data_IF_319909581867
#
_entry.id   IF_319909581867
#
_cell.length_a   1.000
_cell.length_b   1.000
_cell.length_c   1.000
_cell.angle_alpha   90.00
_cell.angle_beta   90.00
_cell.angle_gamma   90.00
#
_symmetry.space_group_name_H-M   'P 1'
#
loop_
_entity.id
_entity.type
_entity.pdbx_description
1 polymer ?
#
# COMPACT_ATOMS: atom_id res chain seq x y z
N UNK A 1 61.58 -34.83 -49.79
CA UNK A 1 60.74 -36.05 -49.69
C UNK A 1 59.44 -35.25 -50.21
N UNK A 2 58.05 -35.49 -50.93
CA UNK A 2 57.36 -35.23 -52.10
C UNK A 2 55.87 -34.43 -51.22
N UNK A 3 55.39 -34.28 -52.87
CA UNK A 3 54.19 -33.28 -52.49
C UNK A 3 52.92 -33.44 -52.04
N UNK A 4 52.11 -32.43 -52.24
CA UNK A 4 50.91 -31.87 -51.97
C UNK A 4 49.98 -32.40 -52.42
N UNK A 5 48.16 -32.22 -52.33
CA UNK A 5 47.19 -32.97 -52.83
C UNK A 5 46.04 -33.39 -51.43
N UNK A 6 45.18 -32.79 -51.98
CA UNK A 6 43.47 -33.12 -51.32
C UNK A 6 42.59 -34.49 -51.67
N UNK A 7 41.40 -34.60 -51.44
CA UNK A 7 40.05 -35.08 -51.68
C UNK A 7 39.46 -36.03 -50.51
N UNK A 8 38.26 -35.72 -50.38
CA UNK A 8 37.16 -35.50 -50.10
C UNK A 8 36.05 -37.03 -50.46
N UNK A 9 35.23 -37.43 -49.13
CA UNK A 9 34.12 -37.86 -49.41
C UNK A 9 33.60 -39.14 -48.67
N UNK A 10 32.82 -38.96 -47.33
CA UNK A 10 31.26 -39.61 -46.93
C UNK A 10 30.98 -41.25 -47.27
N UNK A 11 31.05 -41.80 -45.35
CA UNK A 11 29.73 -42.32 -45.30
C UNK A 11 29.20 -43.82 -45.74
N UNK A 12 28.72 -44.80 -44.64
CA UNK A 12 28.20 -45.27 -44.70
C UNK A 12 28.40 -46.99 -43.85
N UNK A 13 28.41 -47.96 -42.63
CA UNK A 13 27.28 -48.18 -42.69
C UNK A 13 27.15 -49.40 -41.10
N UNK A 14 26.97 -48.32 -40.39
CA UNK A 14 26.86 -48.98 -38.97
C UNK A 14 25.48 -49.06 -38.54
N UNK A 15 24.26 -49.66 -39.26
CA UNK A 15 23.21 -49.48 -39.20
C UNK A 15 22.76 -51.11 -39.16
N UNK A 16 22.87 -51.47 -37.47
CA UNK A 16 22.11 -52.31 -37.51
C UNK A 16 21.61 -52.35 -35.71
N UNK A 17 22.16 -52.34 -35.16
CA UNK A 17 22.33 -52.25 -33.65
C UNK A 17 21.53 -51.27 -32.78
N UNK A 18 21.63 -49.96 -33.48
CA UNK A 18 20.76 -49.07 -32.91
C UNK A 18 19.50 -49.04 -32.93
N UNK A 19 18.92 -49.60 -33.79
CA UNK A 19 17.71 -49.26 -33.98
C UNK A 19 16.19 -49.96 -33.75
N UNK A 20 16.69 -51.43 -32.39
CA UNK A 20 16.15 -51.82 -31.84
C UNK A 20 15.72 -51.09 -30.49
N UNK A 21 16.85 -50.34 -29.80
CA UNK A 21 16.10 -49.72 -28.72
C UNK A 21 15.64 -47.75 -28.88
N UNK A 22 15.93 -47.74 -29.85
CA UNK A 22 15.26 -46.79 -30.21
C UNK A 22 13.58 -46.75 -30.92
N UNK A 23 13.59 -47.56 -31.16
CA UNK A 23 11.58 -47.56 -31.75
C UNK A 23 10.96 -48.58 -30.01
N UNK A 24 11.53 -48.86 -29.44
CA UNK A 24 11.09 -49.21 -27.72
C UNK A 24 10.56 -47.78 -27.39
N UNK A 25 11.72 -46.40 -27.21
CA UNK A 25 11.53 -45.54 -26.87
C UNK A 25 10.13 -44.75 -27.31
N UNK A 26 9.91 -44.70 -28.60
CA UNK A 26 9.30 -44.36 -29.50
C UNK A 26 7.92 -44.87 -29.22
N UNK A 27 8.01 -46.53 -29.47
CA UNK A 27 6.77 -46.93 -28.93
C UNK A 27 6.19 -46.69 -27.81
N UNK A 28 6.76 -47.25 -26.71
CA UNK A 28 6.60 -46.51 -25.22
C UNK A 28 6.14 -45.50 -25.01
N UNK A 29 6.41 -44.07 -25.75
CA UNK A 29 5.72 -43.08 -25.97
C UNK A 29 4.08 -43.52 -26.80
N UNK A 30 4.18 -43.94 -27.56
CA UNK A 30 2.52 -44.45 -27.93
C UNK A 30 1.51 -45.10 -27.35
N UNK A 31 2.26 -46.13 -26.43
CA UNK A 31 1.21 -47.15 -25.72
C UNK A 31 1.62 -46.41 -23.87
N UNK A 32 2.38 -45.22 -23.46
CA UNK A 32 2.66 -44.86 -22.49
C UNK A 32 1.09 -44.39 -21.67
N UNK A 33 0.54 -45.14 -20.75
CA UNK A 33 -0.46 -44.71 -19.91
C UNK A 33 -1.12 -43.37 -20.27
N UNK A 34 -2.69 -43.23 -20.63
CA UNK A 34 -3.70 -42.66 -20.85
C UNK A 34 -3.45 -42.08 -19.14
N UNK A 35 -2.86 -41.69 -18.29
CA UNK A 35 -2.37 -40.35 -17.70
C UNK A 35 -2.83 -39.71 -18.16
N UNK A 36 -4.26 -39.02 -17.85
CA UNK A 36 -4.40 -37.73 -18.10
C UNK A 36 -3.56 -37.44 -17.47
N UNK A 37 -3.50 -35.43 -18.29
CA UNK A 37 -1.85 -34.93 -18.13
C UNK A 37 -3.00 -34.50 -16.27
N UNK A 38 -1.89 -34.60 -15.62
CA UNK A 38 -1.98 -34.35 -13.90
C UNK A 38 -3.03 -33.05 -14.05
N UNK A 39 -4.12 -33.19 -13.88
CA UNK A 39 -5.09 -32.18 -13.81
C UNK A 39 -4.44 -30.51 -13.35
N UNK A 40 -4.63 -29.70 -14.79
CA UNK A 40 -4.40 -28.57 -14.25
C UNK A 40 -5.16 -28.51 -12.92
N UNK A 41 -4.00 -28.23 -11.56
CA UNK A 41 -5.11 -27.92 -10.46
C UNK A 41 -5.44 -26.56 -11.30
N UNK A 42 -6.68 -26.28 -11.61
CA UNK A 42 -7.71 -25.43 -11.96
C UNK A 42 -7.67 -24.85 -10.85
N UNK A 43 -6.83 -24.22 -10.25
CA UNK A 43 -7.03 -22.59 -9.42
C UNK A 43 -8.72 -23.01 -9.99
N UNK A 44 -9.33 -23.60 -8.86
CA UNK A 44 -10.81 -23.42 -9.14
C UNK A 44 -11.16 -22.47 -7.95
N UNK A 45 -11.67 -20.80 -8.19
CA UNK A 45 -12.10 -20.23 -7.31
C UNK A 45 -13.47 -20.56 -6.93
N UNK A 46 -13.83 -20.91 -6.23
CA UNK A 46 -15.06 -21.00 -5.46
C UNK A 46 -15.22 -19.86 -4.80
N UNK A 47 -16.50 -19.40 -5.72
CA UNK A 47 -17.62 -17.86 -4.99
C UNK A 47 -18.51 -18.33 -4.48
N UNK A 48 -18.67 -18.09 -3.54
CA UNK A 48 -19.66 -17.64 -2.06
C UNK A 48 -20.43 -16.86 -2.55
N UNK A 49 -21.59 -16.89 -2.75
CA UNK A 49 -23.05 -15.31 -3.01
C UNK A 49 -23.56 -16.03 -2.07
N UNK A 50 -23.94 -15.33 -0.96
CA UNK A 50 -25.17 -15.07 -0.12
C UNK A 50 -25.58 -14.38 0.52
N UNK A 51 -26.76 -14.26 0.00
CA UNK A 51 -28.17 -13.75 -0.09
C UNK A 51 -28.75 -13.28 0.92
N UNK A 52 -28.88 -11.98 1.70
CA UNK A 52 -29.57 -11.47 2.69
C UNK A 52 -30.40 -10.62 2.56
N UNK A 53 -31.39 -10.57 3.99
CA UNK A 53 -32.20 -9.75 3.87
C UNK A 53 -32.38 -7.94 3.18
N UNK A 54 -30.55 -7.99 3.04
CA UNK A 54 -30.92 -6.22 3.21
C UNK A 54 -29.91 -6.29 1.72
N UNK A 55 -29.42 -7.36 1.22
CA UNK A 55 -28.60 -7.04 0.13
C UNK A 55 -27.88 -9.01 -0.12
N UNK A 56 -26.79 -8.55 -0.89
CA UNK A 56 -25.61 -10.26 -1.11
C UNK A 56 -24.28 -9.73 -0.69
N UNK A 57 -23.71 -10.77 -0.82
CA UNK A 57 -22.01 -10.64 -0.37
C UNK A 57 -21.55 -11.57 -0.88
N UNK A 58 -20.30 -11.77 -2.02
CA UNK A 58 -19.76 -12.47 -2.57
C UNK A 58 -18.26 -12.26 -1.66
N UNK A 59 -17.81 -13.75 -1.52
CA UNK A 59 -16.76 -13.91 -0.94
C UNK A 59 -16.39 -13.00 0.56
N UNK A 60 -17.52 -13.54 1.48
CA UNK A 60 -17.32 -12.82 2.27
C UNK A 60 -16.84 -10.90 2.17
N UNK A 61 -17.29 -10.67 1.25
CA UNK A 61 -16.82 -9.08 1.02
C UNK A 61 -18.20 -8.21 1.67
N UNK A 62 -17.61 -7.00 0.82
CA UNK A 62 -19.38 -6.08 1.32
C UNK A 62 -19.99 -6.32 0.78
N UNK A 63 -21.06 -6.03 1.55
CA UNK A 63 -22.60 -6.13 1.59
C UNK A 63 -23.19 -5.18 0.30
N UNK A 64 -23.84 -5.44 -1.16
CA UNK A 64 -24.44 -5.47 -1.92
C UNK A 64 -25.64 -4.97 -2.04
N UNK A 65 -25.71 -4.02 -2.40
CA UNK A 65 -27.67 -3.58 -1.99
C UNK A 65 -28.51 -3.71 -3.11
N UNK A 66 -29.90 -3.99 -3.30
CA UNK A 66 -30.42 -4.57 -4.10
C UNK A 66 -31.38 -3.49 -5.47
N UNK A 67 -30.64 -2.34 -4.59
CA UNK A 67 -31.64 -1.29 -5.48
C UNK A 67 -30.72 -0.72 -6.23
N UNK A 68 -29.23 -0.93 -6.19
CA UNK A 68 -27.80 -0.60 -7.20
C UNK A 68 -28.23 -0.99 -9.14
N UNK A 69 -27.89 -0.24 -9.48
CA UNK A 69 -28.07 -0.76 -10.89
C UNK A 69 -27.25 -1.89 -11.36
N UNK A 70 -25.64 -1.40 -10.67
CA UNK A 70 -24.66 -2.79 -11.19
C UNK A 70 -24.84 -3.99 -10.67
N UNK A 71 -25.66 -3.59 -9.36
CA UNK A 71 -25.61 -4.71 -8.57
C UNK A 71 -27.17 -5.86 -9.38
N UNK A 72 -27.73 -4.91 -9.75
CA UNK A 72 -29.06 -5.92 -10.21
C UNK A 72 -27.96 -6.63 -11.87
N UNK A 73 -27.49 -5.84 -12.00
CA UNK A 73 -26.61 -6.74 -13.61
C UNK A 73 -26.13 -7.59 -13.47
N UNK A 74 -25.41 -7.92 -12.26
CA UNK A 74 -24.82 -8.58 -11.39
C UNK A 74 -25.67 -10.20 -11.25
N UNK A 75 -26.64 -9.77 -10.18
CA UNK A 75 -27.35 -10.80 -9.97
C UNK A 75 -28.81 -11.64 -11.35
N UNK A 76 -28.76 -10.72 -12.19
CA UNK A 76 -29.41 -10.79 -13.32
C UNK A 76 -28.63 -12.15 -14.42
N UNK A 77 -27.33 -11.65 -14.10
CA UNK A 77 -26.39 -12.74 -14.87
C UNK A 77 -26.78 -13.94 -14.29
N UNK A 78 -26.53 -14.08 -12.81
CA UNK A 78 -26.06 -15.03 -11.64
C UNK A 78 -27.73 -16.06 -12.22
N UNK A 79 -28.97 -15.20 -12.29
CA UNK A 79 -30.08 -15.56 -12.71
C UNK A 79 -30.21 -16.62 -14.24
N UNK A 80 -29.72 -15.91 -15.22
CA UNK A 80 -29.27 -16.61 -16.29
C UNK A 80 -28.54 -17.66 -16.41
N UNK A 81 -27.86 -17.64 -15.55
CA UNK A 81 -26.45 -18.85 -15.32
C UNK A 81 -25.42 -18.69 -16.55
N UNK A 82 -25.57 -17.50 -16.42
CA UNK A 82 -24.32 -16.23 -16.81
C UNK A 82 -23.24 -15.72 -15.99
N UNK A 83 -21.94 -15.70 -16.52
CA UNK A 83 -21.00 -15.63 -15.34
C UNK A 83 -21.10 -14.06 -15.40
N UNK A 84 -21.54 -13.75 -14.32
CA UNK A 84 -20.85 -11.87 -13.91
C UNK A 84 -19.88 -11.40 -14.38
N UNK A 85 -19.85 -10.31 -15.19
CA UNK A 85 -18.44 -9.76 -15.78
C UNK A 85 -17.44 -9.16 -15.09
N UNK A 86 -18.20 -9.12 -13.36
CA UNK A 86 -16.90 -8.61 -12.19
C UNK A 86 -16.19 -9.96 -12.11
N UNK A 87 -16.73 -10.78 -12.05
CA UNK A 87 -16.33 -12.33 -11.83
C UNK A 87 -15.31 -12.69 -13.01
N UNK A 88 -15.92 -12.93 -14.07
CA UNK A 88 -14.83 -12.86 -15.53
C UNK A 88 -13.54 -12.07 -15.21
N UNK A 89 -13.72 -10.76 -15.44
CA UNK A 89 -12.42 -9.84 -15.02
C UNK A 89 -11.47 -10.15 -14.30
N UNK A 90 -11.89 -10.88 -12.69
CA UNK A 90 -11.30 -10.96 -11.65
C UNK A 90 -10.55 -12.58 -11.59
N UNK A 91 -11.06 -13.31 -13.00
CA UNK A 91 -10.73 -14.75 -13.06
C UNK A 91 -10.60 -15.06 -14.11
N UNK A 92 -9.83 -14.51 -15.29
CA UNK A 92 -9.58 -13.99 -16.82
C UNK A 92 -9.06 -15.26 -17.42
N UNK A 93 -8.49 -16.38 -16.33
CA UNK A 93 -7.51 -17.67 -17.02
C UNK A 93 -8.10 -19.05 -15.89
N UNK A 94 -8.84 -19.04 -15.00
CA UNK A 94 -9.35 -19.67 -14.10
C UNK A 94 -11.06 -20.49 -14.24
N UNK A 95 -10.85 -21.36 -14.01
CA UNK A 95 -12.26 -21.94 -13.99
C UNK A 95 -13.40 -21.68 -12.67
N UNK A 96 -14.18 -20.74 -12.43
CA UNK A 96 -14.53 -20.27 -11.25
C UNK A 96 -16.41 -21.21 -11.41
N UNK A 97 -15.83 -21.75 -10.07
CA UNK A 97 -17.29 -22.42 -9.61
C UNK A 97 -18.30 -21.35 -8.74
N UNK A 98 -19.42 -20.84 -8.57
CA UNK A 98 -20.02 -20.33 -8.11
C UNK A 98 -21.28 -21.03 -7.35
N UNK A 99 -21.09 -21.06 -5.40
CA UNK A 99 -22.00 -21.40 -5.08
C UNK A 99 -23.02 -19.93 -4.29
N UNK A 100 -24.11 -20.04 -4.60
CA UNK A 100 -25.17 -19.28 -3.90
C UNK A 100 -25.68 -19.56 -2.71
N UNK A 101 -25.48 -19.49 -2.10
CA UNK A 101 -26.10 -19.77 -0.68
C UNK A 101 -27.38 -18.54 0.22
N UNK A 102 -28.88 -19.33 0.24
CA UNK A 102 -29.61 -18.26 0.16
C UNK A 102 -29.86 -18.03 2.37
N UNK A 103 -29.72 -16.75 2.53
CA UNK A 103 -29.63 -15.99 4.23
C UNK A 103 -30.97 -15.03 3.87
N UNK A 104 -31.86 -15.06 3.30
CA UNK A 104 -32.86 -13.95 3.03
C UNK A 104 -33.66 -13.60 4.59
N UNK A 105 -33.48 -14.69 5.45
CA UNK A 105 -34.15 -14.49 6.35
C UNK A 105 -33.29 -13.90 7.55
N UNK A 106 -31.89 -13.77 7.19
CA UNK A 106 -31.05 -13.08 8.22
C UNK A 106 -30.62 -11.55 7.82
N UNK A 107 -30.58 -10.82 8.54
CA UNK A 107 -29.92 -9.25 7.87
C UNK A 107 -28.28 -9.09 7.77
N UNK A 108 -27.72 -8.97 7.07
CA UNK A 108 -26.34 -8.86 7.30
C UNK A 108 -25.49 -7.76 8.22
N UNK A 109 -24.65 -8.12 8.87
CA UNK A 109 -24.15 -7.16 9.71
C UNK A 109 -22.62 -7.47 9.44
N UNK A 110 -22.50 -6.77 8.78
CA UNK A 110 -20.51 -6.00 8.72
C UNK A 110 -19.78 -6.66 10.20
N UNK A 111 -19.06 -7.67 9.55
CA UNK A 111 -17.90 -8.24 11.07
C UNK A 111 -17.34 -7.17 11.13
N UNK A 112 -17.02 -6.16 12.29
CA UNK A 112 -15.93 -5.47 12.35
C UNK A 112 -14.54 -5.92 12.18
N UNK A 113 -13.72 -5.71 11.48
CA UNK A 113 -12.76 -6.49 11.24
C UNK A 113 -11.96 -6.98 13.00
N UNK A 114 -11.38 -8.20 12.95
CA UNK A 114 -11.36 -8.82 14.19
C UNK A 114 -10.16 -7.69 14.51
N UNK A 115 -10.23 -7.16 15.33
CA UNK A 115 -8.90 -6.36 15.99
C UNK A 115 -7.82 -7.27 16.44
N UNK A 116 -6.42 -6.90 15.93
CA UNK A 116 -5.87 -8.64 16.27
C UNK A 116 -4.78 -7.40 17.21
N UNK A 117 -5.34 -7.29 18.28
CA UNK A 117 -4.50 -6.06 19.87
C UNK A 117 -2.35 -6.92 19.04
N UNK A 118 -1.78 -5.82 19.24
CA UNK A 118 -0.78 -6.25 19.13
C UNK A 118 0.38 -7.50 18.25
N UNK A 119 -0.47 -7.19 16.69
CA UNK A 119 0.45 -7.69 15.59
C UNK A 119 1.32 -6.77 15.11
N UNK A 120 1.97 -5.66 15.74
CA UNK A 120 2.90 -5.73 15.48
C UNK A 120 4.38 -7.02 16.10
N UNK A 121 5.09 -6.77 15.20
CA UNK A 121 6.21 -7.54 15.47
C UNK A 121 7.43 -7.03 17.01
N UNK A 122 7.20 -8.13 18.05
CA UNK A 122 7.92 -7.69 19.53
C UNK A 122 9.44 -7.87 18.80
N UNK A 123 10.34 -6.81 19.54
CA UNK A 123 11.13 -6.77 19.78
C UNK A 123 12.02 -7.26 21.21
N UNK A 124 13.20 -8.33 21.78
CA UNK A 124 13.14 -8.65 22.76
C UNK A 124 14.50 -7.80 23.27
N UNK A 125 14.21 -6.63 24.28
CA UNK A 125 15.45 -6.08 24.85
C UNK A 125 16.36 -6.72 25.67
N UNK A 126 16.96 -8.05 25.34
CA UNK A 126 17.86 -9.11 26.12
C UNK A 126 19.48 -9.40 25.79
N UNK A 127 19.26 -8.98 24.93
CA UNK A 127 20.65 -9.98 24.14
C UNK A 127 21.35 -8.82 23.29
N UNK A 128 22.50 -9.02 23.37
CA UNK A 128 23.82 -7.92 22.62
C UNK A 128 23.69 -6.97 21.20
N UNK A 129 23.67 -6.46 21.48
CA UNK A 129 23.64 -5.56 19.88
C UNK A 129 23.17 -5.52 18.82
N UNK A 130 21.66 -4.89 18.30
CA UNK A 130 20.79 -5.39 17.11
C UNK A 130 21.97 -4.65 16.03
N UNK A 131 22.07 -6.08 15.02
CA UNK A 131 22.93 -5.67 13.63
C UNK A 131 21.79 -4.74 12.99
N UNK A 132 22.30 -3.36 13.03
CA UNK A 132 21.78 -2.41 11.95
C UNK A 132 21.30 -3.11 10.12
N UNK A 133 20.29 -3.57 10.27
CA UNK A 133 20.36 -3.82 9.04
C UNK A 133 18.90 -2.54 8.29
N UNK A 134 19.63 -1.91 7.62
CA UNK A 134 18.95 -0.89 7.26
C UNK A 134 17.93 -1.67 6.02
N UNK A 135 16.91 -1.77 6.10
CA UNK A 135 16.14 -2.40 5.16
C UNK A 135 14.85 -1.10 4.61
N UNK A 136 16.04 -0.46 3.60
CA UNK A 136 15.50 0.60 2.92
C UNK A 136 13.94 0.51 2.22
N UNK A 137 13.05 0.93 2.78
CA UNK A 137 11.69 0.37 2.70
C UNK A 137 11.89 1.76 1.63
N UNK A 138 12.17 0.90 0.01
CA UNK A 138 11.67 1.86 -0.83
C UNK A 138 10.12 2.00 -1.54
N UNK A 139 9.41 1.65 -0.37
CA UNK A 139 7.70 1.97 -0.71
C UNK A 139 7.12 3.02 0.68
N UNK A 140 7.95 4.09 -0.27
CA UNK A 140 7.05 5.61 -0.11
C UNK A 140 7.21 6.04 -1.80
N UNK A 141 5.69 6.01 -2.21
CA UNK A 141 5.49 6.36 -3.11
C UNK A 141 5.75 7.67 -2.91
N UNK A 142 6.38 8.29 -4.51
CA UNK A 142 6.88 9.54 -4.45
C UNK A 142 5.73 10.46 -4.26
N UNK A 143 6.00 10.59 -2.55
CA UNK A 143 5.80 12.18 -2.09
C UNK A 143 6.92 13.01 -2.16
N UNK A 144 6.73 13.76 -2.99
CA UNK A 144 7.76 15.26 -3.37
C UNK A 144 8.38 15.35 -2.26
N UNK A 145 9.49 14.82 -1.97
CA UNK A 145 10.23 15.25 -0.40
C UNK A 145 10.17 17.23 -0.82
N UNK A 146 9.19 18.00 -0.02
CA UNK A 146 9.39 19.28 -0.71
C UNK A 146 10.83 19.78 0.67
N UNK A 147 10.96 20.61 -0.75
CA UNK A 147 12.00 21.13 -0.43
C UNK A 147 12.59 22.05 0.63
N UNK A 148 13.08 22.13 1.77
CA UNK A 148 12.90 22.88 3.20
C UNK A 148 13.20 24.44 2.56
N UNK A 149 12.05 25.34 2.95
CA UNK A 149 12.65 26.75 2.78
C UNK A 149 14.13 26.98 3.47
N UNK A 150 15.10 27.80 2.98
CA UNK A 150 16.35 28.47 3.69
C UNK A 150 15.95 29.24 5.07
N UNK A 151 16.34 29.14 6.07
CA UNK A 151 15.90 29.93 7.14
C UNK A 151 17.54 30.36 6.97
N UNK A 152 17.32 31.62 7.37
CA UNK A 152 19.25 32.55 7.68
C UNK A 152 19.46 31.98 9.12
N UNK A 153 20.72 31.36 9.12
CA UNK A 153 21.32 30.90 10.29
C UNK A 153 22.45 31.57 10.70
N UNK A 154 22.97 32.65 11.71
CA UNK A 154 24.14 33.36 12.11
C UNK A 154 24.62 31.81 12.68
N UNK A 155 26.26 31.74 12.22
CA UNK A 155 27.22 31.01 13.23
C UNK A 155 27.71 31.65 14.72
N UNK A 156 27.06 32.74 14.57
CA UNK A 156 27.82 33.73 15.87
C UNK A 156 26.62 33.24 17.04
N UNK A 157 25.46 32.37 16.67
CA UNK A 157 24.77 32.58 17.44
C UNK A 157 24.22 31.15 17.91
N UNK A 158 23.55 30.87 19.44
CA UNK A 158 23.71 29.44 19.61
C UNK A 158 22.52 28.92 18.78
N UNK A 159 22.55 27.90 17.94
CA UNK A 159 21.75 26.71 16.98
C UNK A 159 20.61 26.44 18.02
N UNK A 160 19.64 26.11 18.04
CA UNK A 160 18.29 25.16 18.60
C UNK A 160 17.70 24.01 17.26
N UNK A 161 17.50 22.99 17.42
CA UNK A 161 16.64 22.20 16.77
C UNK A 161 14.78 22.33 16.82
N UNK A 162 14.00 22.74 15.96
CA UNK A 162 12.73 22.69 16.41
C UNK A 162 12.12 21.46 15.44
N UNK A 163 11.09 20.94 16.50
CA UNK A 163 10.57 19.57 15.65
C UNK A 163 9.41 20.61 15.39
N UNK A 164 8.65 20.45 13.96
CA UNK A 164 7.28 20.81 13.53
C UNK A 164 6.01 19.64 13.26
N UNK A 165 5.32 19.82 14.04
CA UNK A 165 4.58 18.46 13.29
C UNK A 165 3.37 19.56 13.03
N UNK A 166 3.31 19.19 11.52
CA UNK A 166 1.89 20.00 10.68
C UNK A 166 1.11 19.44 10.57
N UNK A 167 -0.06 19.64 10.59
CA UNK A 167 -1.34 19.60 10.23
C UNK A 167 -2.04 18.21 9.48
N UNK A 168 -1.17 18.16 8.14
CA UNK A 168 -1.50 16.82 7.34
C UNK A 168 -0.61 15.74 7.77
N UNK A 169 0.12 15.59 9.22
CA UNK A 169 0.97 14.52 9.60
C UNK A 169 2.41 14.90 9.59
N UNK A 170 2.85 15.44 8.81
CA UNK A 170 4.33 15.38 8.45
C UNK A 170 5.01 16.47 9.28
N UNK A 171 6.28 15.59 9.92
CA UNK A 171 7.21 15.93 10.64
C UNK A 171 8.11 16.44 10.44
N UNK A 172 8.57 17.74 10.37
CA UNK A 172 9.90 18.33 9.70
C UNK A 172 10.51 18.91 11.27
N UNK A 173 11.77 18.86 10.83
CA UNK A 173 13.32 19.25 11.98
C UNK A 173 13.32 20.24 11.26
N UNK A 174 13.67 21.53 11.50
CA UNK A 174 14.56 22.88 11.11
C UNK A 174 15.49 23.16 12.20
N UNK A 175 16.56 23.86 11.96
CA UNK A 175 16.96 24.69 12.19
C UNK A 175 17.27 25.81 12.95
N UNK A 176 16.93 26.66 14.05
CA UNK A 176 16.69 27.95 14.16
C UNK A 176 17.61 28.33 15.14
N UNK A 177 18.26 29.82 14.74
CA UNK A 177 18.82 30.08 15.89
C UNK A 177 18.14 30.52 17.29
N UNK A 178 18.51 30.81 18.43
CA UNK A 178 17.74 31.18 19.51
C UNK A 178 17.00 32.25 19.68
N UNK A 179 17.68 33.35 19.32
CA UNK A 179 17.73 34.63 18.76
C UNK A 179 16.23 34.96 17.98
N UNK A 180 15.79 33.65 17.01
CA UNK A 180 14.90 33.95 16.23
C UNK A 180 13.46 34.02 16.76
N UNK A 181 12.53 34.21 16.28
CA UNK A 181 10.94 34.74 16.46
C UNK A 181 10.06 33.42 16.51
N UNK A 182 9.01 33.57 17.05
CA UNK A 182 7.79 32.32 16.93
C UNK A 182 7.44 32.87 15.40
N UNK A 183 7.11 34.27 15.08
CA UNK A 183 6.86 34.40 13.67
C UNK A 183 7.63 33.65 12.46
N UNK A 184 9.05 33.66 12.45
CA UNK A 184 10.12 32.95 11.73
C UNK A 184 9.76 31.77 11.40
N UNK A 185 8.73 31.03 12.52
CA UNK A 185 8.97 29.66 12.43
C UNK A 185 7.34 29.52 11.56
N UNK A 186 6.25 30.51 12.03
CA UNK A 186 5.22 30.71 10.82
C UNK A 186 5.13 30.80 9.44
N UNK A 187 6.41 31.86 9.04
CA UNK A 187 6.76 32.24 8.05
C UNK A 187 7.68 30.83 7.34
N UNK A 188 7.97 30.22 8.22
CA UNK A 188 8.82 28.95 7.47
C UNK A 188 7.81 27.94 7.08
N UNK A 189 7.10 27.63 7.86
CA UNK A 189 5.75 26.89 8.06
C UNK A 189 5.10 27.27 6.61
N UNK A 190 4.80 28.73 6.34
CA UNK A 190 3.69 29.32 5.61
C UNK A 190 4.63 29.15 3.71
N UNK A 191 5.78 29.47 4.15
CA UNK A 191 6.50 29.21 2.44
C UNK A 191 6.83 27.50 2.41
N UNK A 192 6.63 26.46 3.30
CA UNK A 192 7.11 24.68 3.24
C UNK A 192 5.44 24.69 2.34
N UNK A 193 4.52 25.15 3.24
CA UNK A 193 2.50 24.73 2.62
C UNK A 193 2.39 24.82 1.13
N UNK A 194 2.87 26.28 1.36
CA UNK A 194 2.71 27.42 -0.34
C UNK A 194 1.47 27.55 0.40
N UNK A 195 0.14 26.97 -1.19
CA UNK A 195 -1.03 27.66 -1.32
C UNK A 195 -1.60 27.12 0.14
N UNK A 196 -1.36 26.30 0.60
CA UNK A 196 -2.21 25.33 1.63
C UNK A 196 -1.67 26.35 3.76
N UNK A 197 -0.35 26.60 2.90
CA UNK A 197 0.21 27.50 4.20
C UNK A 197 -0.60 29.30 4.43
N UNK A 198 -1.81 29.41 3.90
CA UNK A 198 -2.61 30.27 3.62
C UNK A 198 -3.54 30.03 4.79
N UNK A 199 -4.07 28.72 5.17
CA UNK A 199 -5.25 28.11 6.16
C UNK A 199 -4.81 28.86 7.40
N UNK A 200 -5.78 29.72 8.29
CA UNK A 200 -5.27 29.80 9.80
C UNK A 200 -5.02 29.08 10.52
N UNK A 201 -4.10 28.99 10.87
CA UNK A 201 -3.70 27.90 11.86
C UNK A 201 -3.18 28.52 13.26
N UNK A 202 -3.26 28.02 14.30
CA UNK A 202 -1.92 28.41 15.54
C UNK A 202 -1.03 27.58 15.91
N UNK A 203 0.26 28.10 16.76
CA UNK A 203 1.28 27.08 16.66
C UNK A 203 0.80 26.69 18.36
N UNK A 204 1.04 25.26 19.02
CA UNK A 204 0.62 25.12 19.80
C UNK A 204 1.95 24.12 20.62
N UNK A 205 2.46 24.22 21.48
CA UNK A 205 3.68 23.50 22.19
C UNK A 205 3.27 22.02 22.60
N UNK A 206 3.92 20.74 22.44
CA UNK A 206 3.34 19.57 23.03
C UNK A 206 2.96 19.41 24.41
N UNK A 207 4.63 19.90 25.25
CA UNK A 207 4.36 19.60 26.62
C UNK A 207 5.26 20.50 27.42
N UNK A 208 4.83 21.21 28.11
CA UNK A 208 3.55 21.51 28.46
C UNK A 208 2.31 21.97 27.79
N UNK A 209 1.30 22.08 27.45
CA UNK A 209 0.40 21.82 26.38
C UNK A 209 0.23 23.78 26.78
N UNK A 210 1.27 24.68 25.38
CA UNK A 210 1.13 26.37 25.48
C UNK A 210 0.74 26.65 24.12
N UNK A 211 -0.53 27.61 24.17
CA UNK A 211 -0.71 28.42 23.05
C UNK A 211 0.25 29.48 22.34
N UNK A 212 0.67 29.32 21.75
CA UNK A 212 1.73 30.53 20.94
C UNK A 212 1.52 31.40 20.93
N UNK A 213 0.36 32.46 21.25
CA UNK A 213 0.09 33.46 20.76
C UNK A 213 0.34 34.76 20.10
N UNK A 214 1.78 35.01 21.05
CA UNK A 214 2.95 36.24 21.14
C UNK A 214 3.77 35.88 19.87
N UNK A 215 3.71 36.01 19.08
CA UNK A 215 4.62 35.77 17.63
C UNK A 215 5.60 36.84 17.65
N UNK A 216 6.24 37.77 18.64
CA UNK A 216 6.98 38.58 18.66
C UNK A 216 8.22 38.22 19.74
N UNK A 217 8.01 37.15 20.52
CA UNK A 217 8.57 36.03 21.03
C UNK A 217 9.72 35.42 20.70
N UNK A 218 10.99 35.46 21.05
CA UNK A 218 12.04 34.88 20.64
C UNK A 218 12.06 33.24 21.35
N UNK A 219 12.56 32.33 20.50
CA UNK A 219 12.70 30.75 20.52
C UNK A 219 13.25 31.07 21.83
N UNK A 220 13.86 31.53 22.73
CA UNK A 220 14.69 31.25 24.03
C UNK A 220 14.09 31.86 24.97
N UNK A 221 13.01 32.87 25.10
CA UNK A 221 11.75 33.36 25.85
C UNK A 221 10.49 32.58 26.30
N UNK A 222 10.07 31.97 24.96
CA UNK A 222 9.10 31.12 24.56
C UNK A 222 9.35 29.46 25.44
N UNK A 223 11.09 29.49 25.68
CA UNK A 223 11.35 28.24 26.25
C UNK A 223 11.08 27.13 25.04
N UNK A 224 11.06 27.52 23.81
CA UNK A 224 11.27 26.55 22.44
C UNK A 224 12.31 25.85 21.85
N UNK A 225 13.71 25.73 22.97
CA UNK A 225 14.51 25.32 22.73
C UNK A 225 14.59 23.70 22.39
N UNK A 226 15.34 23.41 21.54
CA UNK A 226 14.94 21.64 21.07
C UNK A 226 13.56 21.30 21.55
N UNK A 227 12.19 21.91 21.12
CA UNK A 227 11.12 21.69 21.25
C UNK A 227 10.18 20.98 20.17
N UNK A 228 8.93 20.77 20.67
CA UNK A 228 8.20 20.00 19.42
C UNK A 228 7.06 21.34 19.78
N UNK A 229 6.40 21.61 18.50
CA UNK A 229 5.98 22.41 17.71
C UNK A 229 4.65 21.78 16.53
N UNK A 230 3.19 22.28 17.28
CA UNK A 230 2.60 21.51 16.60
C UNK A 230 1.95 22.49 15.58
N UNK A 231 1.52 22.20 14.95
CA UNK A 231 0.07 23.09 14.03
C UNK A 231 -1.16 22.56 14.12
N UNK A 232 -2.23 23.45 14.38
CA UNK A 232 -3.32 23.50 14.41
C UNK A 232 -4.28 24.07 13.42
N UNK A 233 -4.39 23.96 12.82
CA UNK A 233 -5.86 24.66 11.84
C UNK A 233 -6.98 24.74 12.49
N UNK A 234 -7.24 26.13 12.30
CA UNK A 234 -8.80 26.61 13.04
C UNK A 234 -9.58 26.39 12.48
N UNK A 235 -10.49 25.30 12.73
CA UNK A 235 -12.04 24.69 12.04
C UNK A 235 -12.64 25.85 11.99
N UNK A 236 -12.83 26.46 11.13
CA UNK A 236 -14.27 27.56 11.35
C UNK A 236 -15.88 27.14 11.40
N UNK A 237 -15.65 26.52 12.60
CA UNK A 237 -16.63 26.30 13.21
C UNK A 237 -17.93 27.54 13.25
N UNK A 238 -18.33 27.76 12.59
CA UNK A 238 -19.06 28.96 12.45
C UNK A 238 -20.41 28.35 13.05
N UNK A 239 -21.20 27.99 14.10
CA UNK A 239 -22.45 27.82 14.63
C UNK A 239 -23.23 28.83 14.42
N UNK A 240 -23.82 28.59 13.23
CA UNK A 240 -25.84 28.70 12.53
C UNK A 240 -25.71 30.49 13.03
N UNK A 241 -25.29 31.59 11.67
CA UNK A 241 -25.87 32.61 11.56
C UNK A 241 -27.30 32.51 11.80
N UNK A 242 -28.17 32.60 12.32
CA UNK A 242 -29.33 33.19 13.14
C UNK A 242 -29.68 34.57 11.80
N UNK A 243 -30.77 34.40 10.65
CA UNK A 243 -30.83 35.23 10.44
C UNK A 243 -32.20 35.50 10.96
N UNK A 244 -32.41 36.46 11.87
CA UNK A 244 -33.70 37.65 12.29
C UNK A 244 -34.16 38.70 11.11
#
# INVERSE_FOLDING_TARGET
>A
MCKQGAEDQLNGTEQSHKCFVDNLFEEARKVGAICMPPAKVNEQADIIIKLWKNGFTVNDGNLRSYTDVANQQFLDSIKKGELPFELQKNFDEEEVDVKVEDKKDEVYISRKPVFHPFSGHGYRLGSATPRIISKGRNDHGDIQKRALPSVPLSDSEPITNVQIWLADGERIVQKFNVSHRISHVRDFIMQYQGVEGSVPFTLTTSLPFLELQDETLTLEEANLQNAVIVQRRRKTTEPFQSFS
#
